data_IF_550911931467
#
_entry.id   IF_550911931467
#
_cell.length_a   1.000
_cell.length_b   1.000
_cell.length_c   1.000
_cell.angle_alpha   90.00
_cell.angle_beta   90.00
_cell.angle_gamma   90.00
#
_symmetry.space_group_name_H-M   'P 1'
#
loop_
_entity.id
_entity.type
_entity.pdbx_description
1 polymer ?
#
# COMPACT_ATOMS: atom_id res chain seq x y z
N UNK A 1 -13.78 -7.38 -11.05
CA UNK A 1 -14.79 -7.63 -12.11
C UNK A 1 -14.07 -8.84 -12.96
N UNK A 2 -15.04 -9.60 -13.50
CA UNK A 2 -14.61 -10.78 -13.60
C UNK A 2 -14.12 -10.43 -15.20
N UNK A 3 -13.01 -10.74 -15.83
CA UNK A 3 -12.23 -10.55 -16.94
C UNK A 3 -12.29 -12.18 -17.64
N UNK A 4 -12.53 -12.29 -18.74
CA UNK A 4 -12.40 -13.91 -19.28
C UNK A 4 -10.81 -13.94 -20.00
N UNK A 5 -10.07 -13.34 -19.19
CA UNK A 5 -8.79 -13.01 -19.58
C UNK A 5 -7.58 -13.11 -18.81
N UNK A 6 -6.74 -13.68 -18.94
CA UNK A 6 -5.13 -13.44 -17.74
C UNK A 6 -4.99 -12.21 -17.64
N UNK A 7 -4.94 -11.18 -16.31
CA UNK A 7 -4.57 -10.39 -16.02
C UNK A 7 -4.16 -9.97 -14.67
N UNK A 8 -3.11 -9.05 -14.45
CA UNK A 8 -2.94 -9.12 -13.27
C UNK A 8 -2.59 -7.53 -13.35
N UNK A 9 -2.84 -6.83 -11.34
CA UNK A 9 -2.86 -5.75 -10.96
C UNK A 9 -2.04 -5.35 -10.29
N UNK A 10 -0.96 -4.50 -10.46
CA UNK A 10 -0.47 -3.92 -9.58
C UNK A 10 -0.66 -2.46 -8.57
N UNK A 11 -1.16 -2.55 -7.40
CA UNK A 11 -1.43 -1.34 -6.82
C UNK A 11 -0.72 -0.57 -6.14
N UNK A 12 -0.10 0.68 -6.27
CA UNK A 12 0.81 1.74 -6.29
C UNK A 12 2.14 1.05 -6.26
N UNK A 13 1.98 1.08 -7.77
CA UNK A 13 3.09 0.74 -8.07
C UNK A 13 4.41 1.13 -8.67
N UNK A 14 5.46 1.44 -7.41
CA UNK A 14 6.59 2.36 -7.41
C UNK A 14 8.07 1.34 -7.80
N UNK A 15 8.61 2.33 -8.47
CA UNK A 15 10.18 1.71 -8.64
C UNK A 15 11.07 2.84 -9.29
N UNK A 16 12.28 2.62 -8.94
CA UNK A 16 13.34 3.78 -9.72
C UNK A 16 13.67 3.17 -11.17
N UNK A 17 13.90 4.30 -12.39
CA UNK A 17 14.05 3.35 -13.22
C UNK A 17 15.94 3.83 -13.47
N UNK A 18 16.02 3.17 -14.65
CA UNK A 18 18.02 2.85 -14.51
C UNK A 18 18.60 4.34 -15.07
N UNK A 19 17.38 5.42 -15.51
CA UNK A 19 18.51 6.89 -14.71
C UNK A 19 18.15 7.53 -13.74
N UNK A 20 17.49 6.64 -12.58
CA UNK A 20 17.73 7.12 -11.11
C UNK A 20 16.05 8.01 -11.00
N UNK A 21 15.55 8.19 -11.82
CA UNK A 21 14.32 8.55 -11.84
C UNK A 21 12.83 7.95 -11.03
N UNK A 22 12.37 8.09 -10.00
CA UNK A 22 11.24 7.31 -9.45
C UNK A 22 9.82 7.65 -9.81
N UNK A 23 9.37 6.76 -10.56
CA UNK A 23 8.13 6.20 -10.99
C UNK A 23 7.21 5.62 -9.85
N UNK A 24 5.70 6.33 -9.58
CA UNK A 24 4.48 6.08 -8.78
C UNK A 24 3.85 6.47 -9.58
N UNK A 25 2.93 5.06 -9.61
CA UNK A 25 1.84 4.85 -10.84
C UNK A 25 0.61 3.91 -9.56
N UNK A 26 -0.46 4.70 -9.89
CA UNK A 26 -1.52 4.35 -8.27
C UNK A 26 -1.95 3.02 -8.92
N UNK A 27 -2.64 2.70 -10.09
CA UNK A 27 -2.56 1.51 -10.86
C UNK A 27 -2.11 1.06 -11.48
N UNK A 28 -1.67 0.03 -12.09
CA UNK A 28 -0.89 -0.57 -13.57
C UNK A 28 -1.45 -2.01 -13.37
N UNK A 29 -2.56 -2.13 -14.57
CA UNK A 29 -3.46 -3.13 -15.11
C UNK A 29 -2.51 -3.92 -16.08
N UNK A 30 -1.93 -5.08 -16.38
CA UNK A 30 -1.56 -5.67 -17.34
C UNK A 30 -2.60 -6.99 -17.59
N UNK A 31 -2.21 -7.24 -19.21
CA UNK A 31 -3.00 -8.29 -19.38
C UNK A 31 -2.25 -8.66 -20.98
N UNK A 32 -2.46 -9.99 -21.36
CA UNK A 32 -1.56 -10.22 -22.61
C UNK A 32 -1.96 -9.25 -23.64
N UNK A 33 -3.21 -8.66 -23.73
CA UNK A 33 -3.22 -7.78 -24.95
C UNK A 33 -3.03 -5.96 -24.79
N UNK A 34 -2.85 -5.47 -23.64
CA UNK A 34 -2.18 -4.12 -23.36
C UNK A 34 -2.12 -3.96 -21.93
N UNK A 35 -1.29 -3.18 -21.80
CA UNK A 35 -1.18 -2.56 -20.76
C UNK A 35 -1.17 -1.16 -20.14
N UNK A 36 -2.16 -1.28 -19.34
CA UNK A 36 -3.36 -0.04 -19.12
C UNK A 36 -2.51 0.89 -17.86
N UNK A 37 -2.20 2.55 -17.90
CA UNK A 37 -2.09 3.41 -16.41
C UNK A 37 -2.98 3.88 -16.46
N UNK A 38 -3.59 3.38 -14.84
CA UNK A 38 -4.53 3.82 -14.77
C UNK A 38 -3.76 5.13 -13.04
N UNK A 39 -4.33 6.45 -13.63
CA UNK A 39 -3.97 7.30 -12.48
C UNK A 39 -5.33 7.78 -11.65
N UNK A 40 -5.47 7.95 -10.40
CA UNK A 40 -6.99 7.96 -10.08
C UNK A 40 -6.69 9.21 -8.65
N UNK A 41 -7.10 10.07 -9.17
CA UNK A 41 -7.81 11.64 -8.38
C UNK A 41 -8.93 11.31 -7.77
N UNK A 42 -8.62 11.90 -6.05
CA UNK A 42 -9.66 11.95 -5.34
C UNK A 42 -10.01 13.28 -5.04
N UNK A 43 -10.69 14.23 -5.87
CA UNK A 43 -10.70 15.51 -5.91
C UNK A 43 -11.34 16.32 -6.08
N UNK A 44 -12.60 16.88 -4.71
CA UNK A 44 -13.52 17.55 -4.41
C UNK A 44 -13.86 18.79 -5.45
N UNK A 45 -14.82 19.30 -6.03
CA UNK A 45 -15.12 20.76 -6.81
C UNK A 45 -15.76 19.90 -8.44
N UNK A 46 -15.32 21.22 -9.02
CA UNK A 46 -15.16 20.88 -10.70
C UNK A 46 -13.89 20.49 -10.94
N UNK A 47 -13.26 20.19 -12.09
CA UNK A 47 -12.34 19.64 -12.86
C UNK A 47 -12.23 20.29 -14.09
N UNK A 48 -11.34 21.09 -14.51
CA UNK A 48 -11.17 21.48 -16.19
C UNK A 48 -9.81 21.24 -16.35
N UNK A 49 -9.67 20.27 -17.85
CA UNK A 49 -9.17 19.83 -18.14
C UNK A 49 -7.92 20.85 -19.67
N UNK A 50 -7.18 21.81 -19.43
CA UNK A 50 -6.13 22.52 -20.52
C UNK A 50 -5.17 21.98 -20.63
N UNK A 51 -5.28 21.40 -22.07
CA UNK A 51 -4.54 20.43 -22.85
C UNK A 51 -3.32 21.72 -23.14
N UNK A 52 -3.68 22.77 -23.41
CA UNK A 52 -2.56 23.85 -23.92
C UNK A 52 -1.87 24.38 -23.33
N UNK A 53 -2.57 24.80 -22.10
CA UNK A 53 -1.77 25.44 -21.23
C UNK A 53 -1.03 24.32 -19.83
N UNK A 54 -1.28 23.14 -20.53
CA UNK A 54 -0.72 22.08 -19.40
C UNK A 54 -0.83 22.50 -17.99
N UNK A 55 -2.54 22.63 -17.78
CA UNK A 55 -3.34 22.93 -16.10
C UNK A 55 -4.50 22.15 -16.00
N UNK A 56 -4.58 21.46 -14.49
CA UNK A 56 -5.83 20.92 -14.07
C UNK A 56 -6.46 21.97 -13.52
N UNK A 57 -7.68 22.77 -13.61
CA UNK A 57 -8.05 23.91 -13.41
C UNK A 57 -9.14 23.24 -12.32
N UNK A 58 -9.35 23.55 -10.72
CA UNK A 58 -10.58 23.00 -9.85
C UNK A 58 -11.01 24.61 -9.26
N UNK A 59 -12.23 24.15 -9.64
CA UNK A 59 -13.39 25.39 -9.11
C UNK A 59 -13.98 24.34 -7.76
N UNK A 60 -13.94 25.05 -6.99
CA UNK A 60 -14.02 24.09 -5.21
C UNK A 60 -15.72 24.46 -5.43
N UNK A 61 -16.57 24.43 -3.95
CA UNK A 61 -17.95 24.52 -3.99
C UNK A 61 -18.36 25.97 -3.92
N UNK A 62 -17.12 26.53 -2.40
CA UNK A 62 -16.91 28.14 -2.50
C UNK A 62 -16.81 28.47 -3.62
N UNK A 63 -16.33 28.15 -4.65
CA UNK A 63 -16.09 28.85 -6.20
C UNK A 63 -15.18 29.37 -6.35
N UNK A 64 -13.97 28.94 -5.48
CA UNK A 64 -12.55 29.66 -5.47
C UNK A 64 -12.14 28.43 -6.32
N UNK A 65 -11.18 29.13 -7.35
CA UNK A 65 -10.34 28.67 -8.12
C UNK A 65 -9.20 28.37 -7.73
N UNK A 66 -8.37 27.08 -7.93
CA UNK A 66 -6.84 26.60 -7.87
C UNK A 66 -6.62 25.85 -9.26
N UNK A 67 -5.03 26.33 -8.95
CA UNK A 67 -4.57 25.23 -10.31
C UNK A 67 -3.69 23.98 -9.84
N UNK A 68 -3.95 22.89 -11.01
CA UNK A 68 -3.44 21.83 -10.17
C UNK A 68 -2.56 20.74 -11.19
N UNK A 69 -1.32 20.24 -10.65
CA UNK A 69 -0.60 19.71 -11.28
C UNK A 69 -1.39 18.96 -12.89
N UNK A 70 -1.10 19.13 -14.43
CA UNK A 70 -1.57 18.54 -15.16
C UNK A 70 -1.37 16.87 -14.89
N UNK A 71 -2.45 16.28 -14.80
CA UNK A 71 -2.19 14.79 -14.86
C UNK A 71 -2.00 14.10 -16.07
N UNK A 72 -2.16 14.45 -17.00
CA UNK A 72 -1.96 13.89 -18.44
C UNK A 72 -0.66 13.67 -18.59
N UNK A 73 0.64 14.69 -18.08
CA UNK A 73 2.10 14.83 -18.07
C UNK A 73 2.37 13.79 -16.97
N UNK A 74 1.48 13.31 -16.20
CA UNK A 74 2.20 12.44 -15.24
C UNK A 74 2.19 11.01 -15.91
N UNK A 75 1.00 10.59 -16.37
CA UNK A 75 0.50 9.44 -17.21
C UNK A 75 1.76 9.19 -18.66
N UNK A 76 1.78 10.44 -19.75
CA UNK A 76 3.03 10.37 -20.58
C UNK A 76 4.33 10.23 -20.09
N UNK A 77 4.66 10.64 -18.88
CA UNK A 77 5.83 10.13 -18.11
C UNK A 77 6.26 8.61 -17.86
N UNK A 78 5.36 8.15 -17.17
CA UNK A 78 4.61 6.79 -17.47
C UNK A 78 4.54 6.03 -18.76
N UNK A 79 3.66 6.20 -19.75
CA UNK A 79 3.93 5.75 -20.92
C UNK A 79 5.35 6.08 -21.71
N UNK A 80 5.68 6.69 -21.42
CA UNK A 80 7.58 6.66 -22.58
C UNK A 80 8.20 6.02 -21.95
N UNK A 81 8.57 5.82 -20.35
CA UNK A 81 8.86 4.74 -19.70
C UNK A 81 8.49 3.13 -20.11
N UNK A 82 7.17 2.61 -20.26
CA UNK A 82 7.37 1.84 -20.46
C UNK A 82 7.06 1.11 -22.19
N UNK A 83 6.99 2.18 -22.79
CA UNK A 83 7.51 2.05 -24.26
C UNK A 83 9.30 1.92 -24.65
N UNK A 84 9.49 2.55 -23.72
CA UNK A 84 11.28 2.39 -23.57
C UNK A 84 11.21 0.35 -23.50
N UNK A 85 10.90 0.54 -21.93
CA UNK A 85 10.74 -1.00 -21.50
C UNK A 85 10.47 -2.20 -22.23
N UNK A 86 9.20 -1.99 -22.89
CA UNK A 86 8.82 -2.80 -23.66
C UNK A 86 9.53 -3.06 -24.43
N UNK A 87 10.36 -2.28 -25.84
CA UNK A 87 11.29 -2.25 -26.46
C UNK A 87 12.22 -2.87 -26.22
N UNK A 88 13.10 -3.07 -24.86
CA UNK A 88 14.03 -3.63 -24.10
C UNK A 88 13.59 -5.13 -24.55
N UNK A 89 12.49 -5.29 -23.78
CA UNK A 89 12.16 -6.54 -23.60
C UNK A 89 11.81 -7.71 -24.67
N UNK A 90 11.72 -6.93 -26.04
CA UNK A 90 11.33 -7.25 -27.13
C UNK A 90 9.88 -8.00 -27.11
N UNK A 91 9.12 -6.81 -26.75
CA UNK A 91 7.79 -7.45 -26.39
C UNK A 91 6.46 -5.94 -27.23
N UNK A 92 5.79 -6.46 -27.61
CA UNK A 92 4.86 -5.86 -28.49
C UNK A 92 3.45 -5.45 -27.66
N UNK A 93 3.38 -4.48 -27.07
CA UNK A 93 2.08 -4.73 -26.14
C UNK A 93 1.58 -3.14 -25.79
N UNK A 94 0.45 -2.69 -26.40
CA UNK A 94 -0.23 -1.34 -26.50
C UNK A 94 -0.21 -1.00 -25.17
N UNK A 95 -0.22 0.04 -25.05
CA UNK A 95 -0.06 1.17 -23.97
C UNK A 95 -1.13 1.93 -23.96
N UNK A 96 -2.43 1.59 -23.06
CA UNK A 96 -3.44 2.58 -22.49
C UNK A 96 -3.35 3.36 -21.27
N UNK A 97 -4.07 4.40 -21.41
CA UNK A 97 -3.71 5.31 -20.15
C UNK A 97 -5.40 6.32 -20.16
N UNK A 98 -5.77 5.89 -18.86
CA UNK A 98 -7.02 6.58 -18.23
C UNK A 98 -6.57 7.67 -16.91
N UNK A 99 -7.55 8.61 -16.92
CA UNK A 99 -7.47 9.01 -15.53
C UNK A 99 -8.88 8.84 -14.61
N UNK A 100 -8.77 8.64 -13.86
CA UNK A 100 -9.76 7.95 -12.46
C UNK A 100 -10.62 8.76 -11.93
N UNK A 101 -11.41 9.70 -11.84
CA UNK A 101 -11.92 10.24 -10.80
C UNK A 101 -13.07 9.48 -9.62
N UNK A 102 -11.86 9.61 -8.41
CA UNK A 102 -12.73 8.21 -7.38
C UNK A 102 -13.56 9.35 -6.81
N UNK A 103 -14.06 10.43 -6.62
CA UNK A 103 -14.98 11.22 -6.20
C UNK A 103 -15.71 11.29 -7.13
N UNK A 104 -17.32 10.56 -6.70
CA UNK A 104 -18.19 10.60 -7.25
C UNK A 104 -19.00 12.19 -7.10
N UNK A 105 -19.10 12.40 -5.99
CA UNK A 105 -19.75 14.33 -6.60
C UNK A 105 -18.42 15.28 -7.31
N UNK A 106 -17.54 14.97 -7.30
CA UNK A 106 -16.42 15.57 -8.58
C UNK A 106 -17.59 15.99 -9.99
N UNK A 107 -17.88 17.43 -10.57
CA UNK A 107 -17.95 17.46 -11.96
C UNK A 107 -16.99 17.22 -12.41
N UNK A 108 -16.41 16.72 -13.76
CA UNK A 108 -15.82 16.11 -14.68
C UNK A 108 -16.79 17.49 -15.83
N UNK A 109 -15.73 18.78 -16.11
CA UNK A 109 -15.93 19.49 -16.35
C UNK A 109 -14.83 19.81 -17.67
N UNK A 110 -14.55 20.31 -18.63
CA UNK A 110 -13.83 20.20 -19.86
C UNK A 110 -12.88 19.21 -19.86
N UNK A 111 -12.90 18.58 -20.75
CA UNK A 111 -11.81 17.26 -21.10
C UNK A 111 -10.70 17.25 -22.00
N UNK A 112 -9.83 16.86 -21.29
CA UNK A 112 -8.62 16.52 -22.05
C UNK A 112 -8.71 15.69 -23.68
N UNK A 113 -8.28 15.72 -24.75
CA UNK A 113 -8.29 14.97 -26.25
C UNK A 113 -7.26 14.21 -26.05
N UNK A 114 -6.00 14.50 -25.23
CA UNK A 114 -5.09 13.76 -25.17
C UNK A 114 -5.05 12.16 -24.02
N UNK A 115 -6.22 12.47 -23.35
CA UNK A 115 -6.63 11.17 -22.35
C UNK A 115 -7.97 11.18 -21.52
N UNK A 116 -8.40 9.63 -22.33
CA UNK A 116 -9.62 9.21 -21.15
C UNK A 116 -10.01 9.85 -19.68
N UNK A 117 -10.64 10.60 -19.46
CA UNK A 117 -11.03 10.97 -18.18
C UNK A 117 -12.57 9.85 -17.72
N UNK A 118 -12.75 9.64 -16.39
CA UNK A 118 -13.87 9.47 -16.38
C UNK A 118 -13.55 8.84 -14.82
N UNK A 119 -15.08 8.60 -13.89
CA UNK A 119 -15.63 8.71 -12.47
C UNK A 119 -15.33 6.80 -12.63
N UNK A 120 -14.67 6.38 -11.53
CA UNK A 120 -14.65 5.38 -10.93
C UNK A 120 -15.38 4.44 -11.97
N UNK A 121 -16.84 4.40 -11.51
CA UNK A 121 -18.02 3.78 -12.14
C UNK A 121 -18.06 3.44 -13.41
N UNK A 122 -17.19 3.90 -14.29
CA UNK A 122 -17.05 4.09 -15.93
C UNK A 122 -15.87 3.01 -16.06
N UNK A 123 -14.83 2.73 -15.92
CA UNK A 123 -13.50 2.11 -15.81
C UNK A 123 -14.00 0.48 -16.04
N UNK A 124 -14.62 -0.32 -15.36
CA UNK A 124 -15.10 -1.20 -16.37
C UNK A 124 -15.35 -1.56 -17.03
N UNK A 125 -16.13 -0.76 -17.92
CA UNK A 125 -16.42 -0.40 -19.11
C UNK A 125 -15.54 0.07 -20.18
N UNK A 126 -14.97 0.70 -19.81
CA UNK A 126 -13.29 1.00 -20.35
C UNK A 126 -12.48 0.40 -20.69
N UNK A 127 -12.35 -0.96 -19.86
CA UNK A 127 -11.87 -1.89 -19.40
C UNK A 127 -11.80 -2.70 -20.57
N UNK A 128 -13.36 -3.33 -20.93
CA UNK A 128 -13.90 -4.10 -21.29
C UNK A 128 -14.04 -3.33 -23.41
N UNK A 129 -14.06 -2.25 -23.49
CA UNK A 129 -13.71 -1.94 -24.59
C UNK A 129 -12.31 -2.17 -25.09
N UNK A 130 -11.83 -1.42 -24.71
CA UNK A 130 -10.08 -1.79 -24.80
C UNK A 130 -9.98 -2.71 -25.10
N UNK A 131 -10.07 -4.04 -24.37
CA UNK A 131 -10.19 -5.52 -24.76
C UNK A 131 -10.63 -5.45 -25.64
N UNK A 132 -11.80 -5.69 -26.43
CA UNK A 132 -12.56 -5.86 -27.51
C UNK A 132 -11.29 -5.26 -28.48
N UNK A 133 -11.09 -4.04 -28.22
CA UNK A 133 -10.29 -3.32 -29.48
C UNK A 133 -8.73 -3.67 -29.77
N UNK A 134 -8.19 -4.26 -28.65
CA UNK A 134 -6.63 -5.21 -29.04
C UNK A 134 -7.01 -7.12 -28.96
N UNK A 135 -8.28 -6.89 -28.74
CA UNK A 135 -8.30 -8.62 -28.94
C UNK A 135 -7.68 -9.29 -30.03
N UNK A 136 -7.35 -8.87 -31.19
CA UNK A 136 -6.84 -9.39 -32.28
C UNK A 136 -5.40 -9.80 -32.26
N UNK A 137 -4.87 -9.62 -31.27
CA UNK A 137 -3.16 -9.78 -30.88
C UNK A 137 -2.89 -9.56 -29.34
N UNK A 138 -2.68 -10.86 -29.23
CA UNK A 138 -2.31 -11.17 -27.65
C UNK A 138 -0.81 -11.64 -27.79
N UNK A 139 -0.20 -11.42 -26.62
CA UNK A 139 1.29 -11.54 -26.11
C UNK A 139 0.91 -13.57 -25.70
N UNK A 140 2.07 -13.93 -26.32
CA UNK A 140 2.75 -15.67 -26.04
C UNK A 140 2.56 -15.71 -24.28
N UNK A 141 2.08 -16.71 -23.96
CA UNK A 141 2.55 -17.13 -22.36
C UNK A 141 3.69 -16.78 -21.61
N UNK A 142 4.81 -17.01 -22.59
CA UNK A 142 6.22 -16.77 -21.77
C UNK A 142 6.44 -15.57 -21.68
N UNK A 143 5.93 -14.67 -22.80
CA UNK A 143 6.43 -13.35 -22.85
C UNK A 143 5.61 -12.55 -21.66
N UNK A 144 4.47 -12.63 -21.79
CA UNK A 144 3.35 -12.07 -20.97
C UNK A 144 3.97 -12.40 -19.27
N UNK A 145 4.43 -14.00 -18.80
CA UNK A 145 5.02 -14.07 -17.31
C UNK A 145 6.50 -13.71 -17.41
N UNK A 146 7.32 -13.78 -18.46
CA UNK A 146 8.50 -12.68 -18.89
C UNK A 146 8.42 -11.32 -17.90
N UNK A 147 7.42 -10.73 -18.47
CA UNK A 147 7.15 -8.94 -18.47
C UNK A 147 6.47 -8.98 -17.00
N UNK A 148 5.40 -9.95 -16.41
CA UNK A 148 5.22 -9.51 -15.36
C UNK A 148 5.93 -9.81 -14.29
N UNK A 149 7.20 -11.37 -14.26
CA UNK A 149 8.31 -11.29 -13.55
C UNK A 149 9.13 -10.10 -13.16
N UNK A 150 9.58 -9.24 -14.93
CA UNK A 150 10.17 -8.14 -14.84
C UNK A 150 9.73 -7.33 -13.32
N UNK A 151 8.24 -6.72 -13.99
CA UNK A 151 7.61 -5.68 -13.28
C UNK A 151 7.53 -6.36 -11.65
N UNK A 152 7.70 -7.47 -11.13
CA UNK A 152 7.33 -7.93 -10.21
C UNK A 152 8.94 -7.61 -9.64
N UNK A 153 9.74 -7.82 -10.20
CA UNK A 153 11.23 -7.56 -9.84
C UNK A 153 11.61 -5.73 -9.54
N UNK A 154 11.53 -5.34 -10.26
CA UNK A 154 11.50 -3.83 -10.55
C UNK A 154 10.66 -3.18 -9.37
N UNK A 155 9.96 -3.56 -9.01
CA UNK A 155 8.72 -3.48 -7.96
C UNK A 155 9.67 -2.94 -5.94
N UNK A 156 9.78 -1.75 -6.19
CA UNK A 156 10.10 -1.01 -5.14
C UNK A 156 8.79 -0.85 -3.81
N UNK A 157 8.07 -1.70 -3.49
CA UNK A 157 7.13 -1.74 -2.04
C UNK A 157 7.67 -0.78 -1.35
N UNK A 158 6.72 0.92 -0.53
CA UNK A 158 7.01 1.20 -0.10
C UNK A 158 6.75 0.09 1.30
N UNK A 159 8.14 0.04 1.63
CA UNK A 159 8.23 -0.51 2.99
C UNK A 159 7.64 1.34 3.47
N UNK A 160 6.54 0.96 4.52
CA UNK A 160 6.25 2.15 5.60
C UNK A 160 7.33 2.02 6.73
N UNK A 161 8.36 2.71 6.45
CA UNK A 161 9.27 2.95 7.48
C UNK A 161 8.75 4.23 8.12
N UNK A 162 8.08 3.69 9.44
CA UNK A 162 7.48 4.70 9.99
C UNK A 162 8.57 4.71 10.82
N UNK A 163 8.92 5.82 10.39
CA UNK A 163 10.57 6.61 11.50
C UNK A 163 9.63 6.91 13.03
N UNK A 164 9.34 5.85 13.83
CA UNK A 164 8.89 5.50 14.76
C UNK A 164 10.24 6.27 15.94
N UNK A 165 10.16 7.52 16.32
CA UNK A 165 11.41 7.77 16.87
C UNK A 165 11.03 7.49 18.47
N UNK A 166 11.89 6.59 19.22
CA UNK A 166 12.32 6.30 20.21
C UNK A 166 11.24 6.60 21.77
N UNK A 167 10.72 8.21 21.41
CA UNK A 167 10.15 9.04 22.19
C UNK A 167 8.67 8.62 22.02
N UNK A 168 8.60 8.16 20.59
CA UNK A 168 6.74 8.32 20.28
C UNK A 168 6.22 6.92 20.94
N UNK A 169 7.27 6.20 20.93
CA UNK A 169 6.92 4.88 21.34
C UNK A 169 6.52 4.49 23.27
N UNK A 170 5.35 4.42 23.51
CA UNK A 170 5.14 3.84 24.65
C UNK A 170 5.55 1.91 25.34
N UNK A 171 6.16 1.84 25.65
CA UNK A 171 7.04 0.77 26.12
C UNK A 171 6.25 0.16 27.53
N UNK A 172 5.52 -0.82 27.31
CA UNK A 172 4.54 -1.49 28.47
C UNK A 172 3.37 -2.20 27.95
N UNK A 173 2.48 -2.96 28.51
CA UNK A 173 0.92 -3.27 28.22
C UNK A 173 0.21 -1.70 28.65
N UNK A 174 -0.67 -1.57 27.63
CA UNK A 174 -1.06 0.05 27.54
C UNK A 174 -2.69 -0.86 27.92
N UNK A 175 -3.50 -0.06 29.27
CA UNK A 175 -4.62 -0.43 29.65
C UNK A 175 -5.85 0.29 28.85
N UNK A 176 -6.56 -0.18 28.20
CA UNK A 176 -7.55 -0.07 27.15
C UNK A 176 -8.75 1.07 28.19
N UNK A 177 -8.56 0.87 29.09
CA UNK A 177 -9.47 1.53 30.02
C UNK A 177 -9.36 3.59 30.38
N UNK A 178 -8.04 3.60 30.68
CA UNK A 178 -7.39 4.95 30.60
C UNK A 178 -6.84 5.21 28.97
N UNK A 179 -7.43 5.14 28.11
CA UNK A 179 -7.34 5.61 26.69
C UNK A 179 -5.84 5.20 26.22
N UNK A 180 -5.25 3.91 26.71
CA UNK A 180 -3.86 3.58 26.23
C UNK A 180 -2.52 4.94 27.34
N UNK A 181 -3.24 5.59 27.94
CA UNK A 181 -2.39 6.60 28.46
C UNK A 181 -1.59 6.22 29.22
N UNK A 182 -1.74 4.91 30.00
CA UNK A 182 -1.31 4.48 31.45
C UNK A 182 -0.71 2.73 30.83
N UNK A 183 0.76 2.57 31.79
CA UNK A 183 0.86 1.10 31.64
C UNK A 183 0.64 0.41 32.22
N UNK A 184 0.03 -0.69 32.36
CA UNK A 184 -0.03 -2.07 32.72
C UNK A 184 0.78 -2.68 33.75
N UNK A 185 0.87 -3.27 34.95
CA UNK A 185 1.91 -3.83 35.77
C UNK A 185 1.53 -5.43 35.55
N UNK A 186 2.90 -6.21 35.65
CA UNK A 186 2.53 -7.80 35.61
C UNK A 186 2.39 -7.75 37.02
N UNK A 187 1.36 -8.67 37.63
CA UNK A 187 1.20 -9.05 39.11
C UNK A 187 0.87 -10.49 38.88
N UNK A 188 1.07 -11.40 40.00
CA UNK A 188 0.30 -12.71 39.93
C UNK A 188 0.32 -13.80 38.92
N UNK A 189 0.50 -13.37 37.45
CA UNK A 189 -0.04 -14.20 36.56
C UNK A 189 -1.12 -13.12 35.63
N UNK A 190 -1.36 -12.09 35.82
CA UNK A 190 -1.99 -10.99 35.26
C UNK A 190 -1.20 -9.26 35.19
N UNK A 191 -2.29 -8.90 34.64
CA UNK A 191 -1.65 -7.49 34.08
C UNK A 191 -2.58 -6.50 34.52
N UNK A 192 -2.39 -5.39 35.50
CA UNK A 192 -3.10 -4.84 36.48
C UNK A 192 -2.76 -3.45 36.40
N UNK A 193 -3.61 -2.69 35.96
CA UNK A 193 -3.67 -0.76 35.79
C UNK A 193 -3.69 -0.21 37.06
N UNK A 194 -2.78 0.27 37.85
CA UNK A 194 -2.55 1.38 38.77
C UNK A 194 -3.66 2.29 39.27
N UNK A 195 -4.03 3.00 37.76
CA UNK A 195 -4.57 4.12 37.73
C UNK A 195 -6.08 4.06 37.63
N UNK A 196 -7.02 3.27 37.24
CA UNK A 196 -8.36 2.57 37.06
C UNK A 196 -8.63 1.22 38.29
N UNK A 197 -7.69 0.45 38.16
CA UNK A 197 -7.78 -0.43 38.85
C UNK A 197 -8.08 -1.95 38.63
N UNK A 198 -8.45 -1.51 37.04
CA UNK A 198 -8.75 -2.99 36.13
C UNK A 198 -7.60 -4.09 36.21
N UNK A 199 -8.03 -5.56 35.88
CA UNK A 199 -7.14 -6.28 35.46
C UNK A 199 -7.49 -7.09 34.45
N UNK A 200 -6.66 -6.87 33.09
CA UNK A 200 -6.80 -7.22 31.87
C UNK A 200 -5.97 -8.20 31.39
N UNK A 201 -5.85 -9.02 30.79
CA UNK A 201 -4.81 -10.21 30.43
C UNK A 201 -4.87 -10.53 28.85
N UNK A 202 -5.70 -9.94 28.45
CA UNK A 202 -5.77 -9.31 26.78
C UNK A 202 -5.38 -8.29 26.02
N UNK A 203 -5.68 -7.10 27.25
CA UNK A 203 -4.37 -6.34 26.75
C UNK A 203 -3.20 -6.69 26.24
N UNK A 204 -2.09 -7.43 27.04
CA UNK A 204 -1.14 -7.35 27.00
C UNK A 204 -1.19 -8.36 25.33
N UNK A 205 -2.31 -9.56 25.11
CA UNK A 205 -2.26 -9.96 23.47
C UNK A 205 -2.63 -8.64 22.50
N UNK A 206 -3.36 -7.96 23.02
CA UNK A 206 -3.04 -6.66 22.05
C UNK A 206 -1.86 -6.18 21.64
N UNK A 207 -1.12 -6.01 22.69
CA UNK A 207 0.11 -5.09 22.75
C UNK A 207 1.58 -5.74 21.97
N UNK A 208 1.09 -7.25 22.15
CA UNK A 208 1.92 -8.19 21.36
C UNK A 208 1.56 -7.96 19.79
N UNK A 209 -0.10 -7.81 19.27
CA UNK A 209 0.19 -7.60 17.88
C UNK A 209 0.27 -6.18 17.47
N UNK A 210 0.46 -5.25 18.42
CA UNK A 210 1.11 -3.99 17.99
C UNK A 210 2.38 -3.76 17.87
N UNK A 211 3.27 -4.36 18.79
CA UNK A 211 4.43 -4.69 18.63
C UNK A 211 4.80 -5.47 17.39
N UNK A 212 3.88 -6.67 16.93
CA UNK A 212 4.15 -7.29 15.52
C UNK A 212 3.93 -6.73 14.32
N UNK A 213 2.83 -5.64 14.29
CA UNK A 213 2.60 -4.67 13.26
C UNK A 213 3.36 -3.35 13.19
N UNK A 214 4.01 -2.92 14.09
CA UNK A 214 4.81 -1.61 14.08
C UNK A 214 6.52 -2.04 14.21
N UNK A 215 6.82 -3.23 14.76
CA UNK A 215 8.19 -3.38 14.74
C UNK A 215 8.75 -4.87 14.05
N UNK A 216 7.84 -5.88 14.74
CA UNK A 216 8.65 -7.32 13.74
C UNK A 216 7.71 -8.15 14.81
N UNK A 217 7.59 -9.33 13.78
CA UNK A 217 6.68 -9.99 13.74
C UNK A 217 7.86 -11.73 14.29
N UNK A 218 9.70 -11.26 14.95
CA UNK A 218 9.82 -11.88 15.82
C UNK A 218 10.06 -11.21 17.27
N UNK A 219 10.20 -12.14 18.52
CA UNK A 219 10.59 -11.76 19.67
C UNK A 219 11.65 -12.26 20.18
N UNK A 220 12.35 -11.59 21.03
CA UNK A 220 13.37 -12.33 22.37
C UNK A 220 12.61 -12.52 23.70
N UNK A 221 12.41 -13.21 24.61
CA UNK A 221 12.44 -12.96 26.13
C UNK A 221 13.29 -11.71 26.97
N UNK A 222 14.20 -11.40 26.06
CA UNK A 222 15.04 -9.93 26.49
C UNK A 222 14.24 -8.82 25.82
N UNK A 223 13.41 -8.78 24.60
CA UNK A 223 13.22 -7.73 23.90
C UNK A 223 11.80 -7.58 24.64
N UNK A 224 11.32 -8.51 25.34
CA UNK A 224 9.85 -9.07 25.61
C UNK A 224 9.87 -8.40 27.30
N UNK A 225 10.95 -8.75 27.67
CA UNK A 225 11.05 -7.90 29.39
C UNK A 225 11.51 -6.63 28.74
N UNK A 226 12.05 -6.00 28.24
CA UNK A 226 12.76 -4.42 27.67
C UNK A 226 11.39 -3.60 27.32
N UNK A 227 10.20 -4.53 26.52
CA UNK A 227 9.16 -3.73 25.79
C UNK A 227 7.72 -3.73 26.51
N UNK A 228 7.61 -4.83 27.11
CA UNK A 228 6.37 -4.95 27.87
C UNK A 228 6.97 -4.84 29.30
N UNK A 229 7.92 -4.44 29.81
CA UNK A 229 8.15 -4.05 31.28
C UNK A 229 8.11 -5.16 32.25
N UNK A 230 8.03 -6.43 31.61
CA UNK A 230 7.99 -7.85 32.56
C UNK A 230 9.28 -7.61 33.38
N UNK A 231 8.75 -8.00 34.75
CA UNK A 231 10.23 -8.23 35.52
C UNK A 231 10.92 -9.00 35.06
N UNK A 232 11.30 -10.08 34.63
CA UNK A 232 12.26 -11.52 34.57
C UNK A 232 12.24 -11.99 33.39
N UNK A 233 13.37 -12.52 32.84
CA UNK A 233 13.24 -13.18 31.49
C UNK A 233 12.27 -14.94 31.66
N UNK A 234 12.62 -15.30 32.98
CA UNK A 234 11.62 -16.75 33.68
C UNK A 234 9.85 -16.19 33.54
N UNK A 235 9.93 -15.19 33.78
CA UNK A 235 8.20 -14.92 33.34
C UNK A 235 7.93 -14.75 32.00
N UNK A 236 8.86 -14.05 31.07
CA UNK A 236 8.81 -13.65 29.76
C UNK A 236 8.83 -15.41 29.30
N UNK A 237 9.62 -15.81 29.61
CA UNK A 237 9.73 -17.91 29.09
C UNK A 237 8.31 -18.14 29.49
N UNK A 238 8.05 -17.89 30.69
CA UNK A 238 6.49 -18.92 30.99
C UNK A 238 5.05 -18.55 30.12
N UNK A 239 5.40 -16.84 29.81
CA UNK A 239 3.97 -16.46 29.04
C UNK A 239 4.46 -16.74 27.42
N UNK A 240 5.65 -16.88 27.18
CA UNK A 240 5.82 -17.06 25.83
C UNK A 240 5.48 -18.79 25.76
N UNK A 241 5.58 -19.23 26.50
CA UNK A 241 5.08 -20.94 26.75
C UNK A 241 4.33 -21.50 26.53
N UNK A 242 3.13 -20.48 27.64
CA UNK A 242 2.04 -20.17 27.70
C UNK A 242 0.94 -20.08 26.55
N UNK A 243 1.53 -19.23 25.65
CA UNK A 243 1.01 -18.74 24.61
C UNK A 243 1.47 -19.54 23.51
N UNK A 244 2.51 -20.19 23.03
CA UNK A 244 2.12 -21.72 22.41
C UNK A 244 2.96 -21.01 21.21
N UNK A 245 3.94 -19.71 21.24
CA UNK A 245 4.74 -19.04 20.46
C UNK A 245 5.46 -19.83 20.09
N UNK A 246 5.31 -20.17 18.45
CA UNK A 246 6.33 -21.04 18.06
C UNK A 246 7.65 -20.40 18.01
N UNK A 247 9.00 -21.80 18.47
CA UNK A 247 10.26 -21.01 18.39
C UNK A 247 11.29 -21.62 17.69
N UNK A 248 11.97 -20.45 17.47
CA UNK A 248 12.79 -20.43 16.41
C UNK A 248 14.52 -20.33 16.53
N UNK A 249 15.29 -21.18 16.18
CA UNK A 249 16.43 -20.71 16.82
C UNK A 249 17.15 -21.81 18.07
N UNK A 250 18.52 -22.16 18.42
CA UNK A 250 18.76 -22.99 19.40
C UNK A 250 19.59 -21.90 20.73
N UNK A 251 19.32 -22.26 21.72
CA UNK A 251 19.47 -21.72 23.10
C UNK A 251 19.74 -20.13 22.82
N UNK A 252 20.86 -19.46 23.08
CA UNK A 252 20.64 -17.74 23.09
C UNK A 252 20.01 -17.18 21.93
N UNK A 253 20.14 -17.89 20.66
CA UNK A 253 19.48 -17.22 20.00
C UNK A 253 18.36 -17.40 19.59
N UNK A 254 17.82 -17.56 20.55
CA UNK A 254 16.05 -18.50 20.05
C UNK A 254 14.87 -16.83 20.34
N UNK A 255 14.37 -16.76 19.03
CA UNK A 255 13.93 -15.81 19.38
C UNK A 255 11.82 -16.45 18.71
N UNK A 256 11.17 -15.92 19.17
CA UNK A 256 9.18 -16.37 19.25
C UNK A 256 8.69 -15.81 17.62
N UNK A 257 8.22 -16.23 17.25
CA UNK A 257 6.88 -16.03 16.22
C UNK A 257 5.80 -15.30 16.71
N UNK A 258 5.48 -14.25 16.88
CA UNK A 258 3.95 -13.89 16.77
C UNK A 258 3.11 -14.10 16.03
N UNK A 259 2.31 -15.04 16.37
CA UNK A 259 1.31 -15.48 15.46
C UNK A 259 0.31 -14.46 15.13
N UNK A 260 -0.80 -14.53 14.01
CA UNK A 260 -1.56 -13.72 13.42
C UNK A 260 -2.89 -13.28 14.04
#
# INVERSE_FOLDING_TARGET
>A
MNFAFPYHIFHDYSFVNDSGFTHQIDTLFVTPHFLCLIEIKNILGRLDFDDVKRQCIRTTLDGKIDSIIYPVDQLFRHQCYFQILLKQLNIELPIVKVIVIANQSTVIGQLSKECPIMHSVGLPYFLRQQQQYFDQHSLATSDFRRLLNHLTIIRQDKLWEQKLTKDEWRSGVLCPMCAYEKSMLYRHGSWFCRSCGVENNEAFLQSLQDYRLLRDSYITTNTLCQEFNIPSKYIAYRIVKALKLEKIGNNRYSYYKISD
#
